data_IF_707677754376
#
_entry.id   IF_707677754376
#
_cell.length_a   1.000
_cell.length_b   1.000
_cell.length_c   1.000
_cell.angle_alpha   90.00
_cell.angle_beta   90.00
_cell.angle_gamma   90.00
#
_symmetry.space_group_name_H-M   'P 1'
#
loop_
_entity.id
_entity.type
_entity.pdbx_description
1 polymer ?
#
# COMPACT_ATOMS: atom_id res chain seq x y z
N UNK A 1 -10.73 9.11 -8.65
CA UNK A 1 -11.94 9.19 -8.52
C UNK A 1 -12.27 8.20 -6.85
N UNK A 2 -13.50 8.92 -6.29
CA UNK A 2 -14.01 8.20 -4.46
C UNK A 2 -15.37 8.07 -4.57
N UNK A 3 -15.48 6.25 -4.36
CA UNK A 3 -17.10 5.78 -4.53
C UNK A 3 -18.12 6.56 -3.60
N UNK A 4 -18.73 7.31 -4.03
CA UNK A 4 -19.67 7.87 -2.96
C UNK A 4 -21.27 8.10 -3.64
N UNK A 5 -21.82 6.95 -2.45
CA UNK A 5 -23.32 7.37 -3.14
C UNK A 5 -24.16 6.93 -4.37
N UNK A 6 -23.21 5.71 -4.86
CA UNK A 6 -23.42 4.71 -5.94
C UNK A 6 -22.41 5.41 -7.16
N UNK A 7 -21.53 6.24 -7.13
CA UNK A 7 -21.09 6.99 -8.17
C UNK A 7 -19.45 7.47 -7.76
N UNK A 8 -18.96 7.48 -9.23
CA UNK A 8 -17.62 7.56 -8.96
C UNK A 8 -17.59 9.11 -9.22
N UNK A 9 -16.77 9.69 -7.97
CA UNK A 9 -16.77 11.46 -7.91
C UNK A 9 -15.20 11.46 -8.23
N UNK A 10 -14.84 12.53 -8.99
CA UNK A 10 -13.35 12.97 -9.27
C UNK A 10 -12.83 13.66 -7.92
N UNK A 11 -11.76 13.45 -7.75
CA UNK A 11 -10.77 14.07 -6.62
C UNK A 11 -9.76 14.89 -7.26
N UNK A 12 -9.56 15.99 -6.90
CA UNK A 12 -8.19 16.62 -7.42
C UNK A 12 -7.26 16.01 -7.01
N UNK A 13 -6.05 15.75 -8.10
CA UNK A 13 -5.35 14.99 -8.16
C UNK A 13 -4.70 14.19 -8.81
N UNK A 14 -3.53 14.00 -9.26
CA UNK A 14 -3.20 13.36 -10.34
C UNK A 14 -2.01 12.32 -9.58
N UNK A 15 -2.73 10.81 -9.54
CA UNK A 15 -2.05 9.48 -9.06
C UNK A 15 -2.01 8.49 -9.89
N UNK A 16 -0.78 7.74 -10.23
CA UNK A 16 -0.86 6.71 -10.86
C UNK A 16 -1.53 4.94 -10.38
N UNK A 17 -0.85 5.15 -8.95
CA UNK A 17 -1.21 4.21 -7.93
C UNK A 17 -2.37 4.92 -6.63
N UNK A 18 -3.08 4.59 -6.07
CA UNK A 18 -3.71 5.13 -4.35
C UNK A 18 -4.28 3.68 -3.56
N UNK A 19 -3.83 3.91 -2.61
CA UNK A 19 -4.41 2.89 -1.50
C UNK A 19 -5.21 3.68 -0.36
N UNK A 20 -5.86 2.60 0.30
CA UNK A 20 -7.03 3.07 0.88
C UNK A 20 -7.21 1.96 2.09
N UNK A 21 -6.26 0.88 2.47
CA UNK A 21 -6.10 -0.16 3.34
C UNK A 21 -5.80 0.81 4.44
N UNK A 22 -5.10 2.09 4.79
CA UNK A 22 -5.29 2.43 5.98
C UNK A 22 -6.51 2.71 7.37
N UNK A 23 -6.30 3.61 8.31
CA UNK A 23 -7.64 4.32 9.23
C UNK A 23 -8.17 5.40 8.39
N UNK A 24 -8.58 5.02 7.49
CA UNK A 24 -9.54 6.35 6.72
C UNK A 24 -8.28 7.54 5.62
N UNK A 25 -7.13 7.31 6.22
CA UNK A 25 -6.16 8.15 5.55
C UNK A 25 -6.21 7.34 3.98
N UNK A 26 -5.50 8.40 2.93
CA UNK A 26 -5.64 7.71 1.48
C UNK A 26 -4.14 8.20 1.31
N UNK A 27 -3.37 7.20 0.44
CA UNK A 27 -1.90 7.27 0.01
C UNK A 27 -1.91 6.68 -1.11
N UNK A 28 -0.57 7.49 -1.91
CA UNK A 28 -0.23 7.21 -3.32
C UNK A 28 0.70 7.97 -3.45
N UNK A 29 0.67 7.63 -5.47
CA UNK A 29 2.00 7.52 -5.74
C UNK A 29 1.74 8.36 -6.92
N UNK A 30 2.52 9.78 -7.53
CA UNK A 30 1.77 10.00 -8.70
C UNK A 30 3.16 9.42 -10.30
N UNK A 31 2.89 9.99 -11.04
CA UNK A 31 3.64 9.65 -12.39
C UNK A 31 5.17 9.82 -12.19
N UNK A 32 5.68 10.58 -11.04
CA UNK A 32 7.16 11.44 -11.02
C UNK A 32 7.42 10.46 -9.70
N UNK A 33 6.46 9.49 -9.26
CA UNK A 33 7.16 8.12 -8.13
C UNK A 33 6.75 9.48 -6.94
N UNK A 34 6.19 11.06 -7.00
CA UNK A 34 5.94 11.31 -5.54
C UNK A 34 4.72 10.92 -4.29
N UNK A 35 5.60 10.73 -3.29
CA UNK A 35 4.60 10.31 -2.51
C UNK A 35 3.45 11.39 -1.55
N UNK A 36 2.22 10.80 -1.74
CA UNK A 36 1.06 11.54 -0.92
C UNK A 36 0.48 10.88 0.10
N UNK A 37 -0.15 11.62 0.67
CA UNK A 37 -1.08 11.11 1.71
C UNK A 37 -2.15 12.13 1.69
N UNK A 38 -3.43 12.02 2.40
CA UNK A 38 -4.52 12.47 2.17
C UNK A 38 -5.45 12.08 3.93
N UNK A 39 -5.45 12.83 4.44
CA UNK A 39 -5.98 13.04 5.85
C UNK A 39 -7.47 12.61 5.80
N UNK A 40 -7.71 12.13 7.18
CA UNK A 40 -9.65 11.84 7.18
C UNK A 40 -10.32 12.42 7.22
N UNK A 41 -10.30 13.61 7.88
CA UNK A 41 -11.13 15.00 7.81
C UNK A 41 -10.99 15.28 6.09
N UNK A 42 -10.38 14.94 5.65
CA UNK A 42 -11.32 15.28 3.95
C UNK A 42 -11.77 13.58 3.49
N UNK A 43 -10.84 12.96 3.58
CA UNK A 43 -11.42 11.36 3.32
C UNK A 43 -12.78 10.73 3.77
N UNK A 44 -13.08 11.49 4.69
CA UNK A 44 -14.26 10.77 5.77
C UNK A 44 -15.50 11.85 5.08
N UNK A 45 -15.14 12.98 4.88
CA UNK A 45 -16.43 13.87 4.51
C UNK A 45 -16.91 13.44 3.25
N UNK A 46 -18.48 13.32 3.39
CA UNK A 46 -19.35 13.28 2.31
C UNK A 46 -19.29 14.43 1.52
N UNK A 47 -19.74 14.06 -0.05
CA UNK A 47 -18.67 14.49 -0.91
C UNK A 47 -18.66 16.14 -0.97
N UNK A 48 -17.00 16.51 -1.08
CA UNK A 48 -17.40 17.23 -1.10
C UNK A 48 -16.04 18.23 -2.52
N UNK A 49 -17.13 18.09 -3.50
CA UNK A 49 -16.56 18.10 -5.04
C UNK A 49 -15.95 19.54 -5.07
N UNK A 50 -14.59 19.15 -4.74
CA UNK A 50 -13.53 20.79 -5.08
C UNK A 50 -12.21 19.95 -4.73
N UNK A 51 -11.45 21.17 -4.69
CA UNK A 51 -10.17 21.32 -4.68
C UNK A 51 -9.44 20.57 -2.96
N UNK A 52 -8.63 19.15 -3.06
CA UNK A 52 -8.50 18.78 -1.42
C UNK A 52 -6.71 18.62 -1.58
N UNK A 53 -6.19 19.46 0.02
CA UNK A 53 -4.81 19.64 0.44
C UNK A 53 -4.25 18.18 0.20
N UNK A 54 -3.66 17.48 -0.70
CA UNK A 54 -2.49 16.40 -0.33
C UNK A 54 -1.30 17.06 0.39
N UNK A 55 -0.89 16.22 1.35
CA UNK A 55 0.12 15.88 1.94
C UNK A 55 1.10 15.36 0.81
N UNK A 56 2.21 16.17 0.72
CA UNK A 56 3.57 15.25 0.00
C UNK A 56 4.29 15.19 1.25
N UNK A 57 5.43 14.24 1.28
CA UNK A 57 6.64 13.35 1.74
C UNK A 57 7.67 13.41 1.92
N UNK A 58 7.58 14.21 0.43
CA UNK A 58 9.57 13.60 -0.02
C UNK A 58 9.75 12.25 -0.21
N UNK A 59 10.96 12.19 -1.00
CA UNK A 59 11.87 10.70 -1.64
C UNK A 59 10.69 10.33 -2.73
N UNK A 60 11.07 9.46 -3.16
CA UNK A 60 10.19 8.92 -4.44
C UNK A 60 10.08 7.46 -4.28
N UNK A 61 8.22 6.85 -4.65
CA UNK A 61 8.21 5.37 -4.28
C UNK A 61 7.21 5.26 -5.73
N UNK A 62 7.26 3.88 -6.06
CA UNK A 62 6.20 3.86 -7.19
C UNK A 62 5.13 2.83 -6.79
N UNK A 63 4.91 2.92 -5.72
CA UNK A 63 3.64 2.16 -4.66
C UNK A 63 3.80 2.36 -3.07
N UNK A 64 2.51 2.86 -2.85
CA UNK A 64 2.62 2.74 -1.20
C UNK A 64 1.24 2.19 -1.01
N UNK A 65 1.35 1.75 0.11
CA UNK A 65 -0.29 0.75 0.77
C UNK A 65 0.17 0.91 2.07
N UNK A 66 -0.94 1.29 2.64
CA UNK A 66 -0.80 1.31 4.15
C UNK A 66 -2.09 0.46 4.87
N UNK A 67 -1.55 0.07 6.58
CA UNK A 67 -2.65 -0.46 7.32
C UNK A 67 -2.46 0.20 8.50
N UNK A 68 -3.17 -0.82 9.54
CA UNK A 68 -3.25 -0.19 11.54
C UNK A 68 -1.52 -0.46 11.56
N UNK A 69 -0.75 -1.35 11.37
CA UNK A 69 0.69 -1.34 11.82
C UNK A 69 1.74 -0.36 11.32
N UNK A 70 1.24 -0.03 10.31
CA UNK A 70 2.58 1.38 9.75
C UNK A 70 2.19 0.99 7.89
N UNK A 71 3.29 1.35 7.00
CA UNK A 71 2.90 1.83 5.49
C UNK A 71 3.92 1.73 5.11
N UNK A 72 4.01 0.78 4.09
CA UNK A 72 5.10 -0.27 3.14
C UNK A 72 4.73 0.70 1.89
N UNK A 73 6.37 0.60 0.81
CA UNK A 73 6.27 1.18 -0.32
C UNK A 73 7.61 0.36 -1.00
N UNK A 74 7.52 0.88 -2.31
CA UNK A 74 8.82 0.28 -2.89
C UNK A 74 8.87 1.43 -4.01
N UNK A 75 10.72 1.52 -4.29
CA UNK A 75 11.23 2.84 -5.00
C UNK A 75 11.43 2.06 -6.95
N UNK A 76 11.36 3.08 -7.41
CA UNK A 76 11.65 2.45 -8.68
C UNK A 76 13.58 1.12 -8.93
N UNK A 77 14.43 1.73 -7.93
CA UNK A 77 14.74 0.65 -7.89
C UNK A 77 14.73 -0.59 -7.11
N UNK A 78 13.47 -1.11 -6.94
CA UNK A 78 12.71 -2.12 -6.09
C UNK A 78 13.21 -2.48 -4.56
N UNK A 79 13.70 -0.91 -4.50
CA UNK A 79 13.76 -1.00 -2.57
C UNK A 79 12.95 -0.81 -1.52
N UNK A 80 12.65 -1.33 -1.00
CA UNK A 80 11.41 -1.45 0.11
C UNK A 80 11.59 -0.67 1.31
N UNK A 81 10.61 -0.15 1.42
CA UNK A 81 10.73 1.15 2.93
C UNK A 81 9.18 1.17 3.56
N UNK A 82 9.75 1.54 5.06
CA UNK A 82 8.29 1.09 6.12
C UNK A 82 8.15 2.66 6.81
N UNK A 83 7.30 3.44 6.59
CA UNK A 83 7.01 4.15 7.58
C UNK A 83 6.04 4.39 8.53
N UNK A 84 5.24 4.85 9.40
CA UNK A 84 4.31 5.21 10.27
C UNK A 84 3.41 6.55 10.08
N UNK A 85 2.14 6.60 9.47
CA UNK A 85 1.49 7.09 9.25
C UNK A 85 0.62 8.08 10.09
N UNK A 86 0.32 8.69 10.52
CA UNK A 86 -0.56 9.60 11.35
C UNK A 86 -1.79 10.01 10.37
N UNK A 87 -2.77 9.42 10.75
CA UNK A 87 -3.81 9.53 9.87
C UNK A 87 -4.58 10.83 9.92
N UNK A 88 -4.64 11.50 10.70
CA UNK A 88 -5.81 12.58 10.95
C UNK A 88 -4.95 13.87 10.65
N UNK A 89 -3.36 14.04 10.40
CA UNK A 89 -2.17 15.05 10.31
C UNK A 89 -1.78 14.83 9.08
N UNK A 90 -1.43 13.21 8.59
CA UNK A 90 -0.57 12.75 8.14
C UNK A 90 0.74 13.80 7.90
N UNK A 91 1.11 13.01 9.14
CA UNK A 91 2.64 13.33 10.06
C UNK A 91 3.22 12.04 9.83
N UNK A 92 4.08 11.60 9.36
CA UNK A 92 5.13 10.47 8.83
C UNK A 92 6.33 9.88 9.75
N UNK A 93 6.40 8.90 9.93
CA UNK A 93 8.24 8.91 10.90
C UNK A 93 9.27 9.13 9.94
N UNK A 94 10.40 8.36 10.56
CA UNK A 94 11.46 8.49 9.42
C UNK A 94 11.02 7.02 8.22
N UNK A 95 11.84 6.99 7.38
CA UNK A 95 11.65 5.98 6.34
C UNK A 95 12.90 4.72 6.86
N UNK A 96 12.23 3.32 6.97
CA UNK A 96 13.44 2.89 7.46
C UNK A 96 13.54 1.98 5.71
N UNK A 97 14.88 1.59 6.02
CA UNK A 97 14.56 0.29 4.49
C UNK A 97 14.64 -0.99 5.34
N UNK A 98 13.83 -1.83 4.53
CA UNK A 98 13.81 -3.26 4.20
C UNK A 98 14.49 -3.49 3.17
N UNK A 99 15.27 -4.89 3.96
CA UNK A 99 15.96 -5.84 3.04
C UNK A 99 15.23 -6.38 2.00
N UNK A 100 15.82 -6.72 1.08
CA UNK A 100 14.74 -7.48 -0.28
C UNK A 100 14.58 -6.41 -1.32
N UNK A 101 14.02 -6.88 -2.35
CA UNK A 101 13.68 -6.49 -3.39
C UNK A 101 12.51 -6.81 -4.27
N UNK A 102 11.07 -5.59 -4.24
CA UNK A 102 10.10 -5.91 -4.29
C UNK A 102 9.58 -4.67 -5.70
N UNK A 103 8.61 -5.55 -6.11
CA UNK A 103 7.76 -4.20 -7.31
C UNK A 103 6.41 -3.92 -7.15
N UNK A 104 5.85 -4.34 -5.71
CA UNK A 104 4.72 -3.63 -4.99
C UNK A 104 4.35 -4.71 -4.02
N UNK A 105 4.43 -3.72 -2.82
CA UNK A 105 3.88 -4.05 -1.07
C UNK A 105 2.62 -3.52 -1.21
N UNK A 106 1.31 -4.99 -0.21
CA UNK A 106 0.18 -4.44 0.34
C UNK A 106 0.34 -5.01 1.64
N UNK A 107 -0.31 -4.08 2.48
CA UNK A 107 -0.64 -4.34 3.82
C UNK A 107 -2.42 -4.37 3.94
N UNK A 108 -2.50 -5.16 4.25
CA UNK A 108 -3.81 -5.76 5.43
C UNK A 108 -4.44 -5.19 6.03
N UNK A 109 -5.56 -5.27 6.17
CA UNK A 109 -6.52 -4.84 8.01
C UNK A 109 -6.03 -5.52 9.32
N UNK A 110 -5.27 -6.56 9.12
CA UNK A 110 -4.91 -7.09 10.58
C UNK A 110 -3.21 -6.98 10.37
N UNK A 111 -2.93 -6.29 9.60
CA UNK A 111 -1.21 -5.50 9.61
C UNK A 111 -0.66 -6.58 8.99
N UNK A 112 -1.13 -7.66 8.15
CA UNK A 112 -0.12 -8.79 7.29
C UNK A 112 0.40 -7.77 6.14
N UNK A 113 1.64 -8.21 5.79
CA UNK A 113 2.38 -7.63 4.68
C UNK A 113 2.81 -8.63 3.56
N UNK A 114 2.57 -8.09 2.33
CA UNK A 114 2.67 -9.29 1.17
C UNK A 114 3.65 -8.26 0.31
N UNK A 115 4.57 -8.90 -0.79
CA UNK A 115 5.19 -8.30 -1.54
C UNK A 115 5.61 -9.35 -3.25
N UNK A 116 5.47 -9.21 -3.91
CA UNK A 116 5.75 -9.36 -5.04
C UNK A 116 6.66 -8.97 -5.92
N UNK A 117 7.85 -9.64 -6.07
CA UNK A 117 9.08 -9.27 -6.55
C UNK A 117 9.28 -9.04 -8.02
N UNK A 118 10.09 -8.64 -8.71
CA UNK A 118 10.20 -8.60 -10.02
C UNK A 118 10.16 -10.12 -10.98
N UNK A 119 10.30 -10.76 -10.66
CA UNK A 119 10.17 -12.29 -10.91
C UNK A 119 9.14 -13.12 -10.91
N UNK A 120 8.01 -12.52 -10.18
CA UNK A 120 6.75 -12.59 -9.80
C UNK A 120 6.61 -13.90 -8.45
N UNK A 121 7.87 -14.12 -7.83
CA UNK A 121 7.81 -14.48 -6.18
C UNK A 121 6.85 -13.38 -5.67
N UNK A 122 6.11 -14.08 -4.75
CA UNK A 122 5.22 -13.76 -3.56
C UNK A 122 6.21 -13.99 -1.74
N UNK A 123 6.14 -12.93 -1.17
CA UNK A 123 6.86 -12.94 0.12
C UNK A 123 5.42 -12.29 1.23
N UNK A 124 5.67 -13.35 2.71
CA UNK A 124 5.00 -12.50 3.91
C UNK A 124 6.01 -12.31 4.37
N UNK A 125 6.13 -11.02 5.06
CA UNK A 125 6.63 -10.14 6.11
C UNK A 125 6.16 -10.91 7.85
N UNK A 126 7.33 -11.28 8.14
CA UNK A 126 6.74 -11.98 9.10
C UNK A 126 7.24 -11.15 10.84
N UNK A 127 6.96 -11.28 11.71
CA UNK A 127 7.34 -10.29 13.04
C UNK A 127 6.83 -9.10 13.50
N UNK A 128 5.88 -8.36 12.21
CA UNK A 128 5.43 -7.30 12.73
C UNK A 128 4.89 -6.82 13.77
N UNK A 129 5.14 -5.74 14.41
CA UNK A 129 4.17 -5.62 15.83
C UNK A 129 4.24 -4.40 15.75
N UNK A 130 3.16 -3.16 16.68
CA UNK A 130 3.05 -1.84 16.66
C UNK A 130 4.80 -1.38 17.14
N UNK A 131 5.43 -2.33 17.57
CA UNK A 131 6.57 -1.66 18.41
C UNK A 131 7.50 -2.03 17.42
N UNK A 132 7.49 -2.66 16.37
CA UNK A 132 8.71 -3.16 15.13
C UNK A 132 7.81 -3.50 14.19
N UNK A 133 7.49 -1.80 12.99
CA UNK A 133 6.77 -2.15 12.36
C UNK A 133 7.38 -2.53 11.18
N UNK A 134 8.59 -2.64 10.96
CA UNK A 134 9.67 -2.96 10.12
C UNK A 134 9.20 -5.05 9.74
N UNK A 135 9.12 -5.41 10.86
CA UNK A 135 9.16 -7.15 11.45
C UNK A 135 10.35 -7.35 11.37
N UNK A 136 10.62 -8.58 10.90
CA UNK A 136 12.05 -9.19 11.34
C UNK A 136 12.15 -10.03 9.60
N UNK A 137 11.24 -10.88 9.01
CA UNK A 137 11.43 -11.90 8.15
C UNK A 137 11.29 -11.55 6.68
N UNK A 138 11.16 -12.23 6.16
CA UNK A 138 10.36 -12.53 4.74
C UNK A 138 10.78 -14.14 4.70
N UNK A 139 9.16 -14.92 4.56
CA UNK A 139 8.68 -16.17 4.58
C UNK A 139 8.30 -16.04 2.85
N UNK A 140 8.71 -17.21 2.31
CA UNK A 140 8.16 -17.14 0.44
C UNK A 140 7.02 -17.75 0.73
N UNK A 141 6.07 -17.41 -0.07
CA UNK A 141 4.60 -18.05 -0.47
C UNK A 141 5.25 -18.76 -1.93
N UNK A 142 5.12 -19.92 -2.12
CA UNK A 142 5.06 -21.13 -3.09
C UNK A 142 3.91 -20.45 -4.40
N UNK A 143 4.31 -20.24 -5.58
CA UNK A 143 3.56 -20.41 -6.91
C UNK A 143 3.61 -21.20 -7.75
N UNK A 144 3.26 -21.94 -8.52
CA UNK A 144 4.08 -22.43 -9.60
C UNK A 144 4.27 -21.60 -10.90
N UNK A 145 3.33 -20.39 -10.75
CA UNK A 145 3.57 -19.36 -12.32
C UNK A 145 3.89 -18.19 -11.49
N UNK A 146 4.44 -17.04 -12.45
CA UNK A 146 4.91 -15.99 -11.58
C UNK A 146 3.16 -15.29 -11.64
N UNK A 147 4.06 -14.37 -10.14
CA UNK A 147 2.64 -13.63 -9.57
C UNK A 147 2.38 -11.87 -10.32
N UNK A 148 1.58 -11.40 -10.87
CA UNK A 148 1.58 -10.17 -11.28
C UNK A 148 1.55 -9.19 -10.15
N UNK A 149 -0.20 -9.70 -8.95
CA UNK A 149 -0.13 -8.78 -7.95
C UNK A 149 -0.78 -9.05 -6.74
N UNK A 150 -0.91 -9.04 -5.65
CA UNK A 150 -1.92 -9.46 -4.36
C UNK A 150 -2.33 -8.84 -3.99
N UNK A 151 -3.20 -8.88 -2.84
CA UNK A 151 -4.34 -7.92 -2.09
C UNK A 151 -4.58 -8.94 -0.93
N UNK A 152 -4.19 -8.32 0.26
CA UNK A 152 -4.71 -9.57 1.64
C UNK A 152 -5.65 -9.00 1.98
N UNK A 153 -6.82 -9.52 2.89
CA UNK A 153 -7.55 -8.88 3.64
C UNK A 153 -8.46 -10.34 4.25
N UNK A 154 -8.58 -10.52 5.81
CA UNK A 154 -9.61 -11.41 6.61
C UNK A 154 -9.06 -13.03 6.49
N UNK A 155 -7.86 -13.42 6.21
CA UNK A 155 -6.93 -14.70 6.34
C UNK A 155 -7.05 -15.41 4.52
N UNK A 156 -7.52 -13.76 4.00
CA UNK A 156 -7.39 -14.82 2.50
C UNK A 156 -7.09 -13.65 1.62
N UNK A 157 -5.41 -14.55 0.58
CA UNK A 157 -4.75 -13.85 0.04
C UNK A 157 -5.17 -13.84 -1.42
N UNK A 158 -5.82 -12.72 -2.03
CA UNK A 158 -5.98 -12.54 -3.47
C UNK A 158 -4.71 -12.55 -4.41
N UNK A 159 -4.27 -13.32 -5.47
CA UNK A 159 -3.36 -13.48 -5.82
C UNK A 159 -3.90 -13.18 -7.52
N UNK A 160 -2.96 -12.21 -8.39
CA UNK A 160 -3.31 -12.14 -10.23
C UNK A 160 -2.07 -12.65 -10.45
N UNK A 161 -2.10 -13.43 -11.65
CA UNK A 161 -1.02 -14.08 -12.19
C UNK A 161 -0.09 -13.49 -13.44
N UNK A 162 0.58 -13.40 -14.10
CA UNK A 162 0.95 -12.85 -14.86
C UNK A 162 -0.27 -13.02 -16.10
N UNK A 163 0.26 -14.18 -16.10
CA UNK A 163 -0.88 -14.86 -17.33
C UNK A 163 -2.93 -14.43 -17.52
N UNK A 164 -2.88 -13.56 -16.54
CA UNK A 164 -4.84 -12.86 -16.07
C UNK A 164 -5.15 -13.52 -15.06
N UNK A 165 -4.71 -15.61 -14.93
CA UNK A 165 -5.74 -16.03 -13.77
C UNK A 165 -5.69 -15.11 -12.33
N UNK A 166 -6.78 -15.26 -11.63
CA UNK A 166 -7.36 -15.00 -10.22
C UNK A 166 -7.55 -16.31 -9.28
N UNK A 167 -6.41 -16.14 -8.77
CA UNK A 167 -6.83 -16.88 -7.14
C UNK A 167 -7.20 -16.42 -5.92
N UNK A 168 -7.68 -17.03 -4.97
CA UNK A 168 -7.86 -16.72 -4.10
C UNK A 168 -7.29 -18.05 -3.41
N UNK A 169 -6.43 -17.68 -1.87
CA UNK A 169 -6.22 -18.64 -0.81
C UNK A 169 -6.10 -18.26 0.77
N UNK A 170 -6.89 -19.51 1.59
CA UNK A 170 -7.10 -19.43 2.74
C UNK A 170 -5.61 -19.25 3.16
N UNK A 171 -5.36 -18.23 4.04
CA UNK A 171 -4.27 -18.77 4.39
C UNK A 171 -3.80 -18.43 6.56
#
# INVERSE_FOLDING_TARGET
YKFVGGDFVPIDGLLKQVDAGGNDEIVGVNSADNIYCLKTSITSAYPQPGSVGWTWYGGYLKYFSCGPNGCWGVNSAEQIWVTTVNPSTCSKTSWINVSGAAKMAEVGTDGSVFVVNKAGNVYQRTGITASLPQGTDWVQIPFCLPVKHVSYDLGRLWVVMEIGLMLQCKQ
#
